data_IF_128245027115
#
_entry.id   IF_128245027115
#
_cell.length_a   1.000
_cell.length_b   1.000
_cell.length_c   1.000
_cell.angle_alpha   90.00
_cell.angle_beta   90.00
_cell.angle_gamma   90.00
#
_symmetry.space_group_name_H-M   'P 1'
#
loop_
_entity.id
_entity.type
_entity.pdbx_description
1 polymer ?
#
# COMPACT_ATOMS: atom_id res chain seq x y z
N UNK A 1 -18.85 6.46 10.03
CA UNK A 1 -17.42 6.12 10.86
C UNK A 1 -16.73 4.98 11.24
N UNK A 2 -16.71 3.60 10.42
CA UNK A 2 -16.35 2.26 10.68
C UNK A 2 -14.88 2.29 11.33
N UNK A 3 -15.34 0.92 12.21
CA UNK A 3 -13.96 1.31 12.81
C UNK A 3 -12.76 0.34 11.91
N UNK A 4 -11.50 1.54 11.46
CA UNK A 4 -10.39 1.11 10.27
C UNK A 4 -10.20 -0.36 11.38
N UNK A 5 -10.13 -1.46 10.58
CA UNK A 5 -9.40 -2.75 10.74
C UNK A 5 -7.56 -2.91 10.92
N UNK A 6 -7.45 -3.52 12.05
CA UNK A 6 -6.11 -3.75 12.34
C UNK A 6 -5.31 -3.58 11.16
N UNK A 7 -5.50 -4.15 9.99
CA UNK A 7 -5.13 -4.38 8.34
C UNK A 7 -5.32 -3.02 7.78
N UNK A 8 -6.28 -1.90 7.75
CA UNK A 8 -6.86 -0.90 7.35
C UNK A 8 -4.87 -0.24 7.80
N UNK A 9 -4.75 -0.45 9.58
CA UNK A 9 -4.31 0.75 10.11
C UNK A 9 -2.71 0.59 9.91
N UNK A 10 -2.37 -1.04 9.77
CA UNK A 10 -1.16 -1.38 9.31
C UNK A 10 -0.88 -0.61 7.34
N UNK A 11 -1.74 -0.96 6.93
CA UNK A 11 -1.61 -0.07 5.50
C UNK A 11 -1.14 1.61 5.37
N UNK A 12 -2.05 2.23 6.26
CA UNK A 12 -1.87 3.28 6.87
C UNK A 12 -0.38 3.47 6.99
N UNK A 13 0.00 2.79 8.08
CA UNK A 13 1.52 3.13 8.25
C UNK A 13 2.31 3.13 7.64
N UNK A 14 1.97 2.31 6.88
CA UNK A 14 3.42 2.13 5.26
C UNK A 14 3.43 3.49 4.74
N UNK A 15 2.07 4.04 4.81
CA UNK A 15 1.78 5.17 3.62
C UNK A 15 2.42 6.39 4.19
N UNK A 16 2.68 6.53 5.22
CA UNK A 16 3.37 7.30 5.95
C UNK A 16 5.08 7.93 5.84
N UNK A 17 5.26 6.71 5.05
CA UNK A 17 6.89 6.77 4.53
C UNK A 17 6.66 7.37 2.93
N UNK A 18 5.94 7.46 2.43
CA UNK A 18 5.11 8.41 1.00
C UNK A 18 4.84 9.03 1.09
N UNK A 19 5.46 10.65 0.25
CA UNK A 19 4.83 11.92 0.35
C UNK A 19 3.39 11.70 -0.33
N UNK A 20 2.58 12.67 0.25
CA UNK A 20 1.13 13.18 -0.40
C UNK A 20 1.80 13.60 -1.84
N UNK A 21 0.86 12.99 -2.80
CA UNK A 21 0.85 13.07 -4.44
C UNK A 21 2.32 13.01 -4.73
N UNK A 22 3.44 11.79 -4.49
CA UNK A 22 4.17 11.27 -4.46
C UNK A 22 3.68 9.93 -5.71
N UNK A 23 4.46 9.74 -6.67
CA UNK A 23 4.19 8.32 -7.47
C UNK A 23 5.50 7.15 -6.65
N UNK A 24 4.96 6.11 -6.01
CA UNK A 24 5.89 4.95 -5.96
C UNK A 24 5.45 3.67 -6.14
N UNK A 25 7.02 2.96 -5.96
CA UNK A 25 6.40 1.21 -5.88
C UNK A 25 5.75 0.57 -4.92
N UNK A 26 4.85 -0.23 -5.08
CA UNK A 26 5.19 -1.18 -3.46
C UNK A 26 6.75 -1.50 -2.77
N UNK A 27 7.36 -1.87 -3.75
CA UNK A 27 8.81 -2.05 -3.27
C UNK A 27 9.34 -1.06 -2.19
N UNK A 28 8.72 0.41 -2.17
CA UNK A 28 9.13 1.10 -1.33
C UNK A 28 8.63 0.66 0.57
N UNK A 29 7.29 0.13 0.20
CA UNK A 29 7.02 0.02 1.83
C UNK A 29 7.71 -0.87 2.98
N UNK A 30 7.69 -0.05 3.70
CA UNK A 30 8.42 -1.02 4.84
C UNK A 30 8.44 -2.34 4.82
N UNK A 31 7.02 -2.63 4.66
CA UNK A 31 6.61 -4.33 4.80
C UNK A 31 7.30 -4.83 3.37
N UNK A 32 7.70 -4.10 2.87
CA UNK A 32 8.35 -5.03 1.49
C UNK A 32 9.66 -5.32 1.41
N UNK A 33 10.33 -4.20 2.22
CA UNK A 33 11.76 -4.36 2.22
C UNK A 33 12.00 -5.53 2.92
N UNK A 34 10.92 -5.87 3.80
CA UNK A 34 11.41 -6.92 5.14
C UNK A 34 11.22 -8.55 4.26
N UNK A 35 11.39 -8.41 3.28
CA UNK A 35 10.82 -9.80 2.41
C UNK A 35 11.52 -9.68 1.15
N UNK A 36 12.93 -8.97 1.34
CA UNK A 36 14.31 -9.50 0.35
C UNK A 36 14.43 -10.36 0.25
N UNK A 37 14.46 -10.72 -1.21
CA UNK A 37 14.75 -11.80 -1.75
C UNK A 37 13.70 -13.44 -1.79
N UNK A 38 12.30 -13.21 -1.50
CA UNK A 38 11.52 -14.04 -1.67
C UNK A 38 10.24 -13.29 -2.67
N UNK A 39 10.60 -13.77 -3.59
CA UNK A 39 9.49 -13.17 -4.97
C UNK A 39 7.88 -14.06 -4.51
N UNK A 40 7.57 -14.90 -3.62
CA UNK A 40 6.66 -15.29 -3.79
C UNK A 40 5.85 -14.46 -2.48
N UNK A 41 6.79 -14.52 -1.38
CA UNK A 41 6.11 -13.16 -0.29
C UNK A 41 5.70 -11.89 -1.25
N UNK A 42 6.59 -11.49 -1.95
CA UNK A 42 7.05 -10.27 -2.41
C UNK A 42 5.31 -10.06 -2.96
N UNK A 43 4.85 -11.17 -4.53
CA UNK A 43 3.76 -10.82 -4.86
C UNK A 43 2.58 -11.14 -4.05
N UNK A 44 3.09 -11.80 -3.12
CA UNK A 44 1.41 -11.86 -1.95
C UNK A 44 1.09 -10.42 -0.99
N UNK A 45 2.26 -9.83 -1.11
CA UNK A 45 1.97 -8.04 -0.54
C UNK A 45 1.51 -7.41 -1.56
N UNK A 46 2.21 -7.62 -2.92
CA UNK A 46 1.84 -6.52 -4.05
C UNK A 46 0.56 -7.06 -4.26
N UNK A 47 -0.53 -8.56 -4.11
CA UNK A 47 -1.48 -8.56 -4.55
C UNK A 47 -2.35 -7.94 -3.43
N UNK A 48 -2.30 -8.16 -1.98
CA UNK A 48 -2.54 -7.86 -0.64
C UNK A 48 -2.74 -6.06 -0.58
N UNK A 49 -1.92 -5.51 -0.97
CA UNK A 49 -2.12 -3.77 -1.31
C UNK A 49 -3.02 -3.93 -2.35
N UNK A 50 -3.11 -4.18 -3.51
CA UNK A 50 -4.11 -4.11 -4.22
C UNK A 50 -5.38 -4.34 -4.05
N UNK A 51 -5.73 -5.24 -3.49
CA UNK A 51 -7.03 -5.73 -2.68
C UNK A 51 -7.60 -4.66 -1.67
N UNK A 52 -6.47 -4.24 -0.91
CA UNK A 52 -6.63 -3.08 0.30
C UNK A 52 -7.27 -1.61 -0.62
N UNK A 53 -6.54 -1.74 -1.76
CA UNK A 53 -7.09 -0.42 -2.28
C UNK A 53 -8.13 -0.60 -2.77
N UNK A 54 -8.35 -1.60 -3.64
CA UNK A 54 -9.90 -1.85 -4.21
C UNK A 54 -11.07 -2.52 -3.18
N UNK A 55 -11.09 -2.31 -2.07
CA UNK A 55 -11.59 -1.99 -0.88
C UNK A 55 -11.85 -1.58 -0.21
N UNK A 56 -12.43 -0.23 -1.16
CA UNK A 56 -12.65 0.79 -0.51
C UNK A 56 -11.53 2.09 -0.55
N UNK A 57 -10.51 1.60 -0.01
CA UNK A 57 -9.20 2.86 0.37
C UNK A 57 -8.43 3.55 -1.06
N UNK A 58 -9.28 3.76 -2.29
CA UNK A 58 -9.31 4.54 -2.97
C UNK A 58 -9.01 5.97 -3.25
N UNK A 59 -9.56 6.53 -1.72
CA UNK A 59 -8.99 7.79 -1.03
C UNK A 59 -7.85 8.13 -0.97
N UNK A 60 -6.90 7.04 -0.37
CA UNK A 60 -5.74 7.19 0.08
C UNK A 60 -4.57 7.10 -0.73
N UNK A 61 -5.26 5.77 -1.87
CA UNK A 61 -3.88 5.29 -3.22
C UNK A 61 -4.72 4.98 -4.00
N UNK A 62 -4.31 5.45 -5.37
CA UNK A 62 -4.77 5.36 -6.46
C UNK A 62 -3.83 4.21 -7.14
N UNK A 63 -3.76 3.29 -7.67
CA UNK A 63 -3.02 2.70 -8.84
C UNK A 63 -2.97 3.44 -10.02
N UNK A 64 -1.65 3.11 -10.62
CA UNK A 64 -1.57 3.47 -11.99
C UNK A 64 -0.16 2.95 -12.49
N UNK A 65 -1.18 1.92 -13.17
CA UNK A 65 -0.29 0.59 -13.93
C UNK A 65 0.69 -0.39 -12.44
N UNK A 66 2.10 -0.38 -13.11
CA UNK A 66 2.99 -0.65 -11.67
C UNK A 66 3.51 0.12 -10.85
N UNK A 67 2.78 1.50 -10.88
CA UNK A 67 3.20 2.25 -9.33
C UNK A 67 1.57 2.46 -9.24
N UNK A 68 1.66 3.10 -7.55
CA UNK A 68 0.58 4.06 -6.67
C UNK A 68 0.92 5.18 -6.61
N UNK A 69 -0.22 6.49 -6.54
CA UNK A 69 0.17 7.58 -6.60
C UNK A 69 -0.39 7.82 -4.98
N UNK A 70 0.15 8.19 -4.10
CA UNK A 70 -0.49 8.65 -2.80
C UNK A 70 -1.39 9.23 -2.68
N UNK A 71 -2.50 9.73 -2.45
CA UNK A 71 -4.20 10.86 -2.32
C UNK A 71 -3.60 11.09 -1.28
N UNK A 72 -4.65 12.81 -1.07
CA UNK A 72 -4.30 13.57 0.26
C UNK A 72 -5.70 13.18 0.88
N UNK A 73 -5.70 11.87 1.74
CA UNK A 73 -6.89 11.65 2.85
C UNK A 73 -7.22 12.79 3.94
#
# INVERSE_FOLDING_TARGET
MQMKSTRDQQWLAQLLNVNIGAQFFVSVLPIYRKTDGDFKQMARIQNAFDHWIEDTHSYYVQRKGNTYLRLRS
#
